data_IF_853703570793
#
_entry.id   IF_853703570793
#
_cell.length_a   1.000
_cell.length_b   1.000
_cell.length_c   1.000
_cell.angle_alpha   90.00
_cell.angle_beta   90.00
_cell.angle_gamma   90.00
#
_symmetry.space_group_name_H-M   'P 1'
#
loop_
_entity.id
_entity.type
_entity.pdbx_description
1 polymer ?
#
# COMPACT_ATOMS: atom_id res chain seq x y z
N UNK A 1 -43.91 39.65 -1.45
CA UNK A 1 -43.38 38.55 -2.56
C UNK A 1 -41.90 38.64 -2.21
N UNK A 2 -41.29 37.60 -0.94
CA UNK A 2 -40.56 37.09 -0.96
C UNK A 2 -40.33 35.26 -0.87
N UNK A 3 -40.34 35.16 -1.75
CA UNK A 3 -39.85 33.91 -2.33
C UNK A 3 -38.53 33.08 -2.78
N UNK A 4 -37.96 34.28 -3.00
CA UNK A 4 -36.35 34.02 -3.98
C UNK A 4 -34.99 33.68 -2.79
N UNK A 5 -35.52 34.37 -1.69
CA UNK A 5 -33.82 33.86 -0.84
C UNK A 5 -33.89 32.80 0.01
N UNK A 6 -34.45 32.23 0.13
CA UNK A 6 -34.85 31.07 1.00
C UNK A 6 -34.49 29.41 0.28
N UNK A 7 -34.54 29.58 -1.54
CA UNK A 7 -33.89 28.86 -1.79
C UNK A 7 -32.72 28.63 -2.51
N UNK A 8 -32.39 29.97 -2.51
CA UNK A 8 -30.39 30.27 -2.97
C UNK A 8 -29.80 30.00 -2.07
N UNK A 9 -30.50 29.70 -0.98
CA UNK A 9 -29.40 29.71 0.49
C UNK A 9 -29.31 27.61 0.91
N UNK A 10 -31.21 27.18 0.53
CA UNK A 10 -31.01 25.55 0.47
C UNK A 10 -30.10 25.03 -0.66
N UNK A 11 -29.86 25.50 -1.84
CA UNK A 11 -29.02 25.20 -2.58
C UNK A 11 -27.38 25.06 -2.67
N UNK A 12 -27.12 26.22 -2.13
CA UNK A 12 -25.87 26.23 -1.67
C UNK A 12 -25.81 25.62 -0.30
N UNK A 13 -26.14 25.24 0.46
CA UNK A 13 -25.95 24.28 1.39
C UNK A 13 -26.24 22.59 1.45
N UNK A 14 -26.93 22.64 0.18
CA UNK A 14 -26.98 21.23 -0.55
C UNK A 14 -25.30 21.04 -1.95
N UNK A 15 -25.59 21.51 -2.50
CA UNK A 15 -23.64 21.68 -3.09
C UNK A 15 -22.74 21.37 -1.82
N UNK A 16 -22.64 22.51 -0.58
CA UNK A 16 -21.54 22.31 0.32
C UNK A 16 -21.63 20.91 1.01
N UNK A 17 -23.23 20.39 0.97
CA UNK A 17 -23.00 18.88 1.80
C UNK A 17 -22.93 17.74 0.67
N UNK A 18 -22.88 17.71 -0.48
CA UNK A 18 -22.48 17.46 -1.50
C UNK A 18 -20.59 17.15 -1.81
N UNK A 19 -20.56 18.51 -1.72
CA UNK A 19 -18.77 18.41 -1.69
C UNK A 19 -18.15 17.95 -0.99
N UNK A 20 -18.66 18.36 0.37
CA UNK A 20 -18.25 17.27 1.44
C UNK A 20 -18.03 16.37 1.47
N UNK A 21 -19.38 15.18 1.54
CA UNK A 21 -19.66 14.21 1.04
C UNK A 21 -18.59 13.84 -0.15
N UNK A 22 -18.75 14.19 -1.18
CA UNK A 22 -17.89 13.61 -2.12
C UNK A 22 -16.43 13.62 -2.40
N UNK A 23 -15.42 14.54 -1.33
CA UNK A 23 -14.55 15.04 -0.78
C UNK A 23 -14.27 13.59 0.29
N UNK A 24 -14.94 13.46 1.20
CA UNK A 24 -14.75 12.27 2.00
C UNK A 24 -15.16 10.56 1.41
N UNK A 25 -15.66 11.17 0.54
CA UNK A 25 -15.74 9.33 -0.12
C UNK A 25 -14.66 9.36 -1.53
N UNK A 26 -13.79 10.73 -1.70
CA UNK A 26 -12.74 10.87 -2.80
C UNK A 26 -11.38 10.60 -1.89
N UNK A 27 -11.18 11.26 -0.28
CA UNK A 27 -10.53 10.55 0.35
C UNK A 27 -10.51 9.24 0.87
N UNK A 28 -11.43 8.52 0.70
CA UNK A 28 -11.86 7.50 1.44
C UNK A 28 -10.72 6.21 0.70
N UNK A 29 -10.74 6.49 -1.16
CA UNK A 29 -10.61 5.26 -2.25
C UNK A 29 -8.95 5.90 -2.52
N UNK A 30 -8.20 6.86 -1.37
CA UNK A 30 -7.09 7.73 -2.04
C UNK A 30 -5.52 6.29 -2.84
N UNK A 31 -6.27 5.21 -1.73
CA UNK A 31 -5.76 3.66 -2.35
C UNK A 31 -5.42 2.98 -3.44
N UNK A 32 -6.58 3.39 -4.14
CA UNK A 32 -7.44 2.74 -5.17
C UNK A 32 -7.65 3.78 -6.55
N UNK A 33 -7.16 4.99 -5.92
CA UNK A 33 -7.55 5.49 -7.39
C UNK A 33 -7.16 5.59 -9.14
N UNK A 34 -5.59 4.82 -8.89
CA UNK A 34 -5.11 4.24 -10.23
C UNK A 34 -6.58 3.13 -10.65
N UNK A 35 -7.04 2.46 -10.41
CA UNK A 35 -8.11 1.53 -10.94
C UNK A 35 -9.10 2.11 -11.10
N UNK A 36 -10.16 0.98 -12.02
CA UNK A 36 -11.11 1.76 -12.52
C UNK A 36 -12.44 2.37 -11.91
N UNK A 37 -12.71 3.09 -12.25
CA UNK A 37 -14.41 3.31 -11.60
C UNK A 37 -15.50 2.35 -11.23
N UNK A 38 -15.37 1.37 -12.22
CA UNK A 38 -16.39 0.44 -11.79
C UNK A 38 -15.80 -0.61 -10.78
N UNK A 39 -14.19 -0.91 -10.53
CA UNK A 39 -14.03 -1.50 -9.53
C UNK A 39 -13.80 -0.47 -7.55
N UNK A 40 -13.52 0.61 -7.97
CA UNK A 40 -13.97 1.70 -7.46
C UNK A 40 -15.14 1.40 -6.48
N UNK A 41 -16.48 1.31 -7.67
CA UNK A 41 -17.74 1.43 -6.88
C UNK A 41 -18.16 0.23 -6.54
N UNK A 42 -17.34 -0.89 -7.19
CA UNK A 42 -17.66 -1.83 -5.83
C UNK A 42 -16.57 -2.49 -4.55
N UNK A 43 -15.74 -1.32 -4.13
CA UNK A 43 -15.06 -1.20 -2.92
C UNK A 43 -16.38 -0.24 -2.16
N UNK A 44 -16.48 0.86 -2.73
CA UNK A 44 -17.44 1.77 -2.19
C UNK A 44 -18.64 1.37 -1.34
N UNK A 45 -19.06 0.46 -2.43
CA UNK A 45 -20.51 -0.64 -1.98
C UNK A 45 -20.23 -1.76 -0.71
N UNK A 46 -18.68 -2.39 -0.89
CA UNK A 46 -18.39 -3.24 0.21
C UNK A 46 -18.09 -2.59 1.72
N UNK A 47 -17.75 -1.45 1.29
CA UNK A 47 -17.06 -0.31 2.36
C UNK A 47 -18.98 0.08 3.54
N UNK A 48 -19.78 0.52 2.53
CA UNK A 48 -21.18 0.85 2.74
C UNK A 48 -21.87 -0.19 3.79
N UNK A 49 -21.50 -1.38 3.23
CA UNK A 49 -22.21 -2.42 3.19
C UNK A 49 -21.52 -2.99 4.79
N UNK A 50 -20.48 -2.45 5.07
CA UNK A 50 -19.94 -2.94 6.44
C UNK A 50 -19.01 -4.48 6.46
N UNK A 51 -18.98 -4.72 4.54
CA UNK A 51 -18.35 -6.29 4.95
C UNK A 51 -16.61 -6.37 4.56
N UNK A 52 -16.21 -4.90 4.33
CA UNK A 52 -14.82 -4.85 3.91
C UNK A 52 -14.03 -5.37 4.92
N UNK A 53 -14.08 -5.38 6.17
CA UNK A 53 -13.18 -5.77 7.33
C UNK A 53 -13.63 -7.47 7.26
N UNK A 54 -14.70 -7.63 6.91
CA UNK A 54 -15.08 -9.33 6.96
C UNK A 54 -14.16 -9.92 5.39
N UNK A 55 -14.22 -9.17 4.33
CA UNK A 55 -13.36 -9.68 3.21
C UNK A 55 -12.41 -9.90 3.76
N UNK A 56 -11.88 -8.35 4.50
CA UNK A 56 -10.18 -9.10 4.30
C UNK A 56 -9.69 -10.27 5.90
N UNK A 57 -10.74 -10.15 6.88
CA UNK A 57 -10.43 -11.34 7.88
C UNK A 57 -10.47 -12.74 7.28
N UNK A 58 -11.28 -12.76 6.50
CA UNK A 58 -11.15 -14.04 5.71
C UNK A 58 -10.40 -15.08 4.93
N UNK A 59 -9.78 -13.55 4.23
CA UNK A 59 -8.68 -13.93 3.37
C UNK A 59 -7.06 -13.95 4.08
N UNK A 60 -7.16 -12.59 4.89
CA UNK A 60 -5.56 -12.87 5.84
C UNK A 60 -5.92 -13.17 7.14
N UNK A 61 -6.05 -14.37 7.76
CA UNK A 61 -6.99 -14.07 9.11
C UNK A 61 -5.79 -13.99 9.95
N UNK A 62 -4.33 -14.23 9.94
CA UNK A 62 -3.25 -14.55 10.45
C UNK A 62 -2.37 -13.26 10.61
N UNK A 63 -1.61 -12.62 11.81
CA UNK A 63 -0.82 -11.77 11.39
C UNK A 63 0.67 -11.97 11.98
N UNK A 64 2.18 -12.08 11.36
CA UNK A 64 3.35 -12.61 11.19
C UNK A 64 3.99 -12.44 12.46
N UNK A 65 4.81 -12.85 12.64
CA UNK A 65 5.69 -13.01 14.02
C UNK A 65 6.86 -11.90 13.72
N UNK A 66 7.35 -11.61 12.32
CA UNK A 66 8.41 -10.91 12.66
C UNK A 66 8.77 -9.12 12.70
N UNK A 67 8.81 -9.48 14.01
CA UNK A 67 8.82 -8.05 15.01
C UNK A 67 9.63 -7.10 14.95
N UNK A 68 11.11 -7.36 14.51
CA UNK A 68 12.78 -7.10 14.56
C UNK A 68 13.07 -6.56 13.49
N UNK A 69 13.81 -5.73 13.43
CA UNK A 69 14.99 -5.15 12.05
C UNK A 69 15.71 -6.66 11.77
N UNK A 70 16.26 -7.09 12.87
CA UNK A 70 17.01 -8.94 12.81
C UNK A 70 16.20 -9.56 11.94
N UNK A 71 15.22 -10.12 12.75
CA UNK A 71 13.95 -11.15 12.11
C UNK A 71 13.41 -10.31 10.51
N UNK A 72 13.18 -9.17 10.34
CA UNK A 72 13.02 -9.10 8.66
C UNK A 72 14.03 -9.35 8.11
N UNK A 73 14.90 -8.56 8.40
CA UNK A 73 16.50 -8.74 7.41
C UNK A 73 16.98 -10.47 7.20
N UNK A 74 16.73 -11.04 8.81
CA UNK A 74 16.59 -12.85 8.08
C UNK A 74 15.96 -13.11 6.58
N UNK A 75 14.57 -12.74 7.06
CA UNK A 75 13.37 -12.88 6.34
C UNK A 75 14.04 -12.30 4.50
N UNK A 76 14.19 -11.52 4.61
CA UNK A 76 14.49 -11.05 3.18
C UNK A 76 15.84 -11.57 2.73
N UNK A 77 16.62 -11.77 3.46
CA UNK A 77 18.15 -12.67 2.90
C UNK A 77 17.63 -14.36 2.24
N UNK A 78 16.55 -14.72 2.83
CA UNK A 78 15.81 -16.39 2.52
C UNK A 78 15.61 -16.17 1.22
N UNK A 79 14.53 -14.75 1.21
CA UNK A 79 13.64 -15.26 -0.11
C UNK A 79 14.60 -14.64 -1.19
N UNK A 80 15.88 -13.57 -0.59
CA UNK A 80 16.46 -13.03 -2.14
C UNK A 80 17.62 -14.37 -2.34
N UNK A 81 17.99 -15.57 -1.37
CA UNK A 81 18.85 -16.40 -1.67
C UNK A 81 17.39 -17.60 -2.69
N UNK A 82 16.31 -17.61 -1.87
CA UNK A 82 15.79 -18.29 -3.21
C UNK A 82 15.24 -18.12 -4.83
N UNK A 83 15.15 -16.68 -4.47
CA UNK A 83 14.73 -15.94 -5.99
C UNK A 83 15.70 -15.60 -6.91
N UNK A 84 16.63 -14.72 -6.17
CA UNK A 84 17.74 -14.21 -6.56
C UNK A 84 19.07 -13.76 -6.39
N UNK A 85 19.35 -15.39 -6.42
CA UNK A 85 20.34 -15.97 -6.21
C UNK A 85 21.76 -14.83 -6.65
N UNK A 86 22.18 -14.47 -7.83
CA UNK A 86 23.06 -13.59 -8.52
C UNK A 86 23.13 -12.33 -8.08
N UNK A 87 21.84 -11.77 -7.20
CA UNK A 87 21.58 -10.27 -7.42
C UNK A 87 22.62 -9.78 -6.27
N UNK A 88 22.99 -8.45 -6.05
CA UNK A 88 23.82 -8.16 -5.12
C UNK A 88 23.43 -8.70 -3.15
N UNK A 89 24.29 -8.78 -3.01
CA UNK A 89 23.72 -8.78 -1.41
C UNK A 89 23.30 -7.49 -0.62
N UNK A 90 22.12 -7.80 0.46
CA UNK A 90 21.69 -6.36 1.03
C UNK A 90 22.29 -6.69 2.11
N UNK A 91 22.87 -4.91 2.41
CA UNK A 91 23.81 -4.59 3.83
C UNK A 91 22.48 -4.37 4.78
N UNK A 92 21.29 -4.00 4.65
CA UNK A 92 20.57 -3.21 5.58
C UNK A 92 19.17 -3.63 5.42
N UNK A 93 17.92 -4.29 6.07
CA UNK A 93 16.82 -4.29 6.12
C UNK A 93 16.16 -3.75 7.54
N UNK A 94 15.18 -2.82 7.45
CA UNK A 94 14.85 -1.84 8.76
C UNK A 94 13.12 -1.47 8.65
N UNK A 95 12.72 -1.72 9.86
CA UNK A 95 11.66 -0.92 9.60
C UNK A 95 11.65 0.05 9.72
N UNK A 96 10.65 1.32 9.04
CA UNK A 96 10.78 2.35 8.64
C UNK A 96 9.17 3.11 9.71
N UNK A 97 9.33 3.21 10.59
CA UNK A 97 8.19 4.36 11.21
C UNK A 97 7.16 5.70 10.26
N UNK A 98 8.46 6.18 9.65
CA UNK A 98 8.34 7.79 9.00
C UNK A 98 8.19 7.29 7.32
N UNK A 99 8.44 6.08 6.79
CA UNK A 99 8.01 5.54 5.67
C UNK A 99 6.64 5.12 5.34
N UNK A 100 6.00 6.40 3.90
CA UNK A 100 5.04 6.32 3.48
C UNK A 100 4.59 5.57 2.69
N UNK A 101 3.68 4.52 3.24
CA UNK A 101 3.18 3.05 2.21
C UNK A 101 2.63 3.67 0.86
N UNK A 102 1.78 4.65 0.31
CA UNK A 102 1.21 5.20 -0.58
C UNK A 102 2.71 5.56 -1.55
N UNK A 103 3.56 5.98 -1.34
CA UNK A 103 4.79 6.60 -1.64
C UNK A 103 5.16 5.70 -2.55
N UNK A 104 5.79 4.46 -1.44
CA UNK A 104 7.33 3.69 -1.77
C UNK A 104 6.80 2.25 -2.12
N UNK A 105 5.29 1.68 -1.91
CA UNK A 105 4.81 0.30 -1.54
C UNK A 105 3.73 0.18 -3.29
N UNK A 106 3.66 1.13 -3.78
CA UNK A 106 2.24 1.33 -4.19
C UNK A 106 1.76 2.10 -5.60
N UNK A 107 3.19 2.36 -6.31
CA UNK A 107 3.46 3.05 -7.28
C UNK A 107 3.15 4.30 -7.88
N UNK A 108 3.66 4.83 -6.46
CA UNK A 108 3.53 6.48 -6.66
C UNK A 108 5.18 7.00 -6.53
N UNK A 109 6.28 5.74 -6.56
CA UNK A 109 7.67 6.25 -7.22
C UNK A 109 8.46 7.08 -6.89
N UNK A 110 9.58 7.13 -6.06
CA UNK A 110 10.98 7.39 -6.48
C UNK A 110 12.27 6.27 -5.71
N UNK A 111 12.90 6.08 -6.52
CA UNK A 111 14.38 5.18 -6.01
C UNK A 111 15.49 6.02 -5.47
N UNK A 112 15.35 5.72 -3.65
CA UNK A 112 15.94 6.49 -3.02
C UNK A 112 17.49 5.04 -3.05
N UNK A 113 18.34 5.30 -4.36
CA UNK A 113 19.47 5.13 -4.34
C UNK A 113 20.38 6.38 -4.33
N UNK A 114 20.53 6.58 -3.30
CA UNK A 114 21.55 7.50 -2.78
C UNK A 114 23.15 6.96 -3.34
N UNK A 115 23.82 6.79 -4.27
CA UNK A 115 24.78 6.99 -4.78
C UNK A 115 25.43 8.66 -4.26
N UNK A 116 26.00 8.59 -3.41
CA UNK A 116 26.91 10.31 -2.97
C UNK A 116 28.35 9.95 -3.60
N UNK A 117 28.77 10.51 -3.93
CA UNK A 117 29.93 10.63 -5.02
C UNK A 117 31.46 10.11 -4.61
N UNK A 118 31.82 9.49 -5.39
CA UNK A 118 32.83 8.73 -5.69
C UNK A 118 33.54 7.27 -4.60
N UNK A 119 33.64 6.39 -5.73
CA UNK A 119 33.84 4.79 -5.65
C UNK A 119 33.29 4.71 -4.09
N UNK A 120 32.30 4.92 -3.46
CA UNK A 120 31.61 4.04 -2.22
C UNK A 120 30.65 3.37 -3.08
N UNK A 121 30.67 1.57 -2.71
CA UNK A 121 29.67 0.50 -3.28
C UNK A 121 28.23 1.01 -2.56
N UNK A 122 27.30 0.92 -3.55
CA UNK A 122 26.07 1.53 -3.44
C UNK A 122 25.58 0.58 -2.62
N UNK A 123 25.34 0.99 -0.80
CA UNK A 123 23.92 0.38 0.03
C UNK A 123 23.24 -0.36 -0.69
N UNK A 124 22.88 -1.43 -0.64
CA UNK A 124 21.47 -2.19 -1.02
C UNK A 124 20.55 -1.91 0.54
N UNK A 125 20.06 -0.76 0.98
CA UNK A 125 19.06 -0.83 1.50
C UNK A 125 17.73 -0.78 1.62
N UNK A 126 16.74 -1.47 2.25
CA UNK A 126 15.46 -2.41 2.53
C UNK A 126 14.77 -1.49 3.45
N UNK A 127 14.05 -0.71 3.24
CA UNK A 127 13.10 -0.02 4.34
C UNK A 127 11.69 -0.83 3.92
N UNK A 128 10.67 -1.23 5.25
CA UNK A 128 9.57 -1.74 5.00
C UNK A 128 9.11 -0.84 5.91
N UNK A 129 7.75 0.00 5.75
CA UNK A 129 7.10 0.66 6.81
C UNK A 129 6.79 0.00 7.97
N UNK A 130 6.92 0.37 9.30
CA UNK A 130 6.74 -0.29 10.32
C UNK A 130 4.98 -0.67 10.23
N UNK A 131 4.15 -0.23 9.39
CA UNK A 131 2.39 -0.48 9.80
C UNK A 131 2.48 -1.79 9.17
N UNK A 132 3.44 -2.68 8.48
CA UNK A 132 3.43 -4.43 7.82
C UNK A 132 3.59 -5.17 9.20
N UNK A 133 4.32 -4.82 10.51
CA UNK A 133 4.23 -5.61 11.76
C UNK A 133 2.87 -6.10 12.09
N UNK A 134 1.79 -5.06 11.81
CA UNK A 134 0.66 -5.83 12.31
C UNK A 134 -0.56 -6.30 10.78
N UNK A 135 0.49 -6.77 10.17
CA UNK A 135 0.12 -7.42 9.03
C UNK A 135 -0.04 -8.74 8.16
N UNK A 136 -0.47 -8.99 8.21
CA UNK A 136 -1.04 -10.97 7.42
C UNK A 136 0.24 -10.84 6.65
N UNK A 137 1.05 -12.08 6.53
CA UNK A 137 2.52 -12.67 6.36
C UNK A 137 2.26 -12.29 4.56
N UNK A 138 1.11 -12.75 3.90
CA UNK A 138 1.19 -12.61 2.27
C UNK A 138 1.46 -10.78 2.33
N UNK A 139 0.73 -9.76 2.95
CA UNK A 139 1.13 -8.64 2.71
C UNK A 139 2.54 -7.72 2.86
N UNK A 140 2.96 -8.70 4.11
CA UNK A 140 4.79 -8.66 4.37
C UNK A 140 5.44 -8.87 3.43
N UNK A 141 4.92 -10.51 2.90
CA UNK A 141 6.21 -11.11 2.00
C UNK A 141 5.73 -10.66 0.45
N UNK A 142 4.47 -9.76 0.17
CA UNK A 142 4.34 -8.89 -1.22
C UNK A 142 5.13 -7.26 -1.19
N UNK A 143 5.45 -7.33 0.21
CA UNK A 143 6.50 -6.22 -0.11
C UNK A 143 7.65 -6.41 -0.01
N UNK A 144 7.95 -7.27 0.72
CA UNK A 144 9.40 -7.69 0.59
C UNK A 144 9.92 -8.27 -0.44
N UNK A 145 9.06 -8.89 -1.40
CA UNK A 145 9.18 -9.67 -2.63
C UNK A 145 9.65 -8.08 -3.91
N UNK A 146 8.48 -6.98 -3.32
CA UNK A 146 8.47 -5.77 -4.72
C UNK A 146 9.94 -5.13 -4.30
N UNK A 147 10.49 -4.82 -2.77
CA UNK A 147 11.40 -4.55 -2.65
C UNK A 147 12.81 -4.36 -2.89
N UNK A 148 12.56 -6.42 -3.38
CA UNK A 148 13.62 -7.54 -3.79
C UNK A 148 13.69 -7.48 -5.22
N UNK A 149 12.24 -7.13 -5.86
CA UNK A 149 12.85 -6.62 -7.13
C UNK A 149 13.81 -6.01 -7.40
N UNK A 150 13.61 -4.78 -7.13
CA UNK A 150 14.69 -3.60 -7.59
C UNK A 150 15.84 -3.80 -7.34
N UNK A 151 16.21 -4.84 -6.83
CA UNK A 151 17.76 -5.28 -6.81
C UNK A 151 18.24 -5.93 -8.22
N UNK A 152 17.10 -6.05 -9.28
CA UNK A 152 17.10 -6.61 -10.87
C UNK A 152 16.48 -5.46 -11.57
N UNK A 153 15.48 -4.95 -11.55
CA UNK A 153 14.62 -4.17 -12.38
C UNK A 153 14.41 -2.30 -11.19
N UNK A 154 14.85 -1.57 -11.87
CA UNK A 154 14.80 -0.69 -11.55
C UNK A 154 13.11 0.55 -11.49
N UNK A 155 12.17 0.10 -12.53
CA UNK A 155 11.23 0.57 -13.11
C UNK A 155 10.24 -0.29 -12.80
N UNK A 156 9.10 0.09 -12.16
CA UNK A 156 7.73 -0.55 -11.98
C UNK A 156 6.84 -1.45 -13.83
N UNK A 157 7.91 -1.62 -14.93
CA UNK A 157 7.71 -2.34 -16.19
C UNK A 157 7.38 -3.45 -16.01
N UNK A 158 6.83 -3.94 -17.06
CA UNK A 158 6.18 -5.35 -17.46
C UNK A 158 7.32 -6.75 -16.49
N UNK A 159 8.59 -6.21 -16.20
CA UNK A 159 9.53 -7.51 -15.91
C UNK A 159 9.60 -7.13 -14.49
N UNK A 160 9.43 -6.00 -14.27
CA UNK A 160 9.36 -6.25 -12.60
C UNK A 160 7.88 -7.12 -12.02
N UNK A 161 6.79 -6.16 -12.88
CA UNK A 161 5.77 -6.78 -12.06
C UNK A 161 5.80 -8.66 -12.17
N UNK A 162 6.44 -9.09 -13.53
CA UNK A 162 6.45 -10.49 -13.52
C UNK A 162 7.60 -10.83 -12.86
N UNK A 163 8.96 -10.58 -12.13
CA UNK A 163 8.95 -11.10 -11.06
C UNK A 163 8.71 -10.95 -9.80
N UNK A 164 7.94 -9.96 -9.35
CA UNK A 164 7.46 -10.21 -8.33
C UNK A 164 5.99 -10.74 -8.01
N UNK A 165 5.73 -11.47 -9.49
CA UNK A 165 4.60 -12.74 -9.50
C UNK A 165 5.26 -13.73 -9.59
N UNK A 166 6.48 -14.07 -9.82
CA UNK A 166 7.37 -14.86 -9.52
C UNK A 166 7.68 -15.60 -8.26
N UNK A 167 7.70 -14.38 -7.46
CA UNK A 167 8.53 -14.44 -5.73
C UNK A 167 7.05 -15.05 -5.19
N UNK A 168 6.51 -14.32 -5.73
CA UNK A 168 4.82 -14.39 -5.22
C UNK A 168 3.52 -14.31 -5.89
N UNK A 169 3.55 -16.00 -6.03
CA UNK A 169 2.13 -16.05 -7.16
C UNK A 169 0.84 -15.13 -6.09
N UNK A 170 -0.02 -14.71 -7.47
CA UNK A 170 -1.12 -13.54 -6.86
C UNK A 170 -0.75 -12.25 -6.03
N UNK A 171 0.48 -12.07 -6.77
CA UNK A 171 1.14 -10.52 -6.07
C UNK A 171 -0.02 -9.45 -6.28
N UNK A 172 -0.25 -9.35 -7.93
CA UNK A 172 -1.16 -8.13 -7.87
C UNK A 172 -2.31 -8.04 -7.29
N UNK A 173 -2.66 -9.28 -6.98
CA UNK A 173 -4.26 -9.32 -6.14
C UNK A 173 -4.06 -9.13 -4.53
N UNK A 174 -2.34 -9.81 -3.74
CA UNK A 174 -2.42 -9.60 -2.88
C UNK A 174 -2.01 -7.55 -2.63
N UNK A 175 -1.42 -7.00 -3.52
CA UNK A 175 -1.22 -5.85 -3.24
C UNK A 175 -2.73 -5.12 -3.99
N UNK A 176 -3.32 -5.06 -4.63
CA UNK A 176 -4.83 -4.96 -4.42
C UNK A 176 -5.51 -4.63 -2.67
N UNK A 177 -5.36 -6.32 -2.23
CA UNK A 177 -5.68 -6.37 -1.21
C UNK A 177 -5.12 -5.55 0.12
N UNK A 178 -3.53 -5.25 -0.22
CA UNK A 178 -3.39 -4.13 0.43
C UNK A 178 -3.80 -3.09 0.70
N UNK A 179 -3.79 -2.21 -0.19
CA UNK A 179 -5.20 -1.00 -0.64
C UNK A 179 -6.08 -1.57 -0.02
N UNK A 180 -6.92 -2.26 -0.39
CA UNK A 180 -8.30 -2.47 0.72
C UNK A 180 -7.90 -2.33 2.13
N UNK A 181 -6.97 -3.17 2.67
CA UNK A 181 -6.80 -3.43 4.13
C UNK A 181 -6.47 -1.61 4.97
N UNK A 182 -5.17 -1.17 3.81
CA UNK A 182 -5.09 0.60 4.31
C UNK A 182 -6.25 1.38 3.86
N UNK A 183 -7.14 1.24 3.18
CA UNK A 183 -8.69 1.63 2.69
C UNK A 183 -9.56 1.47 4.57
N UNK A 184 -9.37 0.37 4.75
CA UNK A 184 -10.11 0.10 5.67
C UNK A 184 -9.43 0.63 6.92
N UNK A 185 -7.97 0.37 7.46
CA UNK A 185 -7.62 0.75 8.62
C UNK A 185 -7.51 2.43 9.04
N UNK A 186 -7.56 3.65 7.74
CA UNK A 186 -8.03 4.28 7.25
C UNK A 186 -9.92 4.72 7.74
N UNK A 187 -10.42 3.93 7.31
CA UNK A 187 -11.62 4.13 7.44
C UNK A 187 -11.99 4.01 9.26
N UNK A 188 -11.39 3.07 10.26
CA UNK A 188 -11.69 2.74 11.30
C UNK A 188 -10.88 3.86 12.15
N UNK A 189 -9.83 4.39 11.96
CA UNK A 189 -9.43 5.60 12.90
C UNK A 189 -9.91 6.81 12.45
N UNK A 190 -11.07 7.13 11.92
CA UNK A 190 -11.60 8.27 11.54
C UNK A 190 -12.81 7.65 12.70
N UNK A 191 -13.48 6.72 12.06
CA UNK A 191 -14.72 6.20 13.31
C UNK A 191 -14.48 5.94 14.58
N UNK A 192 -12.85 5.86 14.91
CA UNK A 192 -12.29 6.00 16.80
C UNK A 192 -12.05 7.32 16.94
N UNK A 193 -12.10 8.73 15.80
CA UNK A 193 -11.66 9.60 16.12
C UNK A 193 -13.03 10.73 16.56
#
# INVERSE_FOLDING_TARGET
MPHTQTYANARSRYNRLNHATATVMQQQLKYLSAYSATLQAKVHRLIAEGRLGEYLDARYPNRHALQSDRALYLYCCELKQEFLRVAPAIDKVVYDSKLDVLRHALGLHTAISRVQGGKLKAKKEIRIASLFKETAPEFLKMIVVHELAHLKEGDHNKAFYRLCEFMQPGYHQIEFDLRLYLTHRDLSRIKAA
#
